data_IF_229990579072
#
_entry.id   IF_229990579072
#
_cell.length_a   1.000
_cell.length_b   1.000
_cell.length_c   1.000
_cell.angle_alpha   90.00
_cell.angle_beta   90.00
_cell.angle_gamma   90.00
#
_symmetry.space_group_name_H-M   'P 1'
#
loop_
_entity.id
_entity.type
_entity.pdbx_description
1 polymer ?
#
# COMPACT_ATOMS: atom_id res chain seq x y z
N UNK A 1 44.66 35.98 32.48
CA UNK A 1 43.58 35.38 32.16
C UNK A 1 44.24 34.66 30.99
N UNK A 2 44.47 33.47 31.02
CA UNK A 2 44.79 32.66 29.49
C UNK A 2 43.72 33.06 28.05
N UNK A 3 44.56 33.06 26.91
CA UNK A 3 43.65 32.89 25.98
C UNK A 3 42.92 31.70 25.34
N UNK A 4 41.86 31.50 25.32
CA UNK A 4 40.85 30.58 25.06
C UNK A 4 41.38 29.44 23.82
N UNK A 5 42.25 28.15 23.43
CA UNK A 5 43.01 27.79 22.34
C UNK A 5 41.16 27.14 22.03
N UNK A 6 41.12 27.01 20.33
CA UNK A 6 39.80 26.18 19.80
C UNK A 6 40.60 25.05 19.61
N UNK A 7 39.23 24.06 20.44
CA UNK A 7 39.05 22.51 20.07
C UNK A 7 38.55 22.10 18.98
N UNK A 8 40.26 21.36 18.31
CA UNK A 8 39.89 20.67 16.99
C UNK A 8 38.69 19.91 17.02
N UNK A 9 37.93 20.24 15.78
CA UNK A 9 36.73 19.51 15.13
C UNK A 9 36.84 18.25 14.23
N UNK A 10 36.37 16.80 14.80
CA UNK A 10 36.92 15.92 14.38
C UNK A 10 36.17 15.65 12.69
N UNK A 11 36.98 15.11 12.02
CA UNK A 11 36.14 14.76 10.40
C UNK A 11 35.51 13.28 10.56
N UNK A 12 34.77 13.48 9.87
CA UNK A 12 33.49 12.98 9.68
C UNK A 12 34.44 11.34 8.44
N UNK A 13 34.36 10.05 9.16
CA UNK A 13 34.81 9.11 8.31
C UNK A 13 33.59 8.79 7.46
N UNK A 14 34.07 8.72 6.23
CA UNK A 14 33.28 8.30 5.27
C UNK A 14 33.07 6.55 5.27
N UNK A 15 31.97 6.26 5.94
CA UNK A 15 31.32 4.47 5.69
C UNK A 15 31.04 4.53 4.15
N UNK A 16 31.98 3.77 4.03
CA UNK A 16 31.49 3.59 2.59
C UNK A 16 30.41 2.12 2.32
N UNK A 17 29.53 2.56 2.42
CA UNK A 17 28.33 2.04 3.08
C UNK A 17 28.13 0.99 1.28
N UNK A 18 28.87 -0.47 1.49
CA UNK A 18 28.21 -1.97 0.89
C UNK A 18 26.58 -1.94 0.37
N UNK A 19 26.78 -1.64 -0.60
CA UNK A 19 25.06 -1.10 -1.31
C UNK A 19 25.09 -2.73 -2.03
N UNK A 20 25.26 -4.14 -1.51
CA UNK A 20 25.13 -5.29 -1.89
C UNK A 20 23.21 -4.83 -1.86
N UNK A 21 22.94 -5.12 -3.27
CA UNK A 21 21.80 -4.75 -3.96
C UNK A 21 21.19 -6.82 -3.01
N UNK A 22 19.72 -6.35 -2.08
CA UNK A 22 19.67 -7.62 -1.79
C UNK A 22 18.34 -8.13 -2.85
N UNK A 23 19.30 -9.02 -4.19
CA UNK A 23 18.13 -9.41 -5.01
C UNK A 23 17.63 -10.72 -4.62
N UNK A 24 16.28 -10.52 -3.94
CA UNK A 24 15.25 -11.33 -3.92
C UNK A 24 14.98 -12.21 -4.70
N UNK A 25 15.49 -13.52 -5.27
CA UNK A 25 14.97 -14.67 -6.33
C UNK A 25 14.11 -15.00 -5.47
N UNK A 26 12.75 -15.20 -6.28
CA UNK A 26 11.78 -15.86 -5.61
C UNK A 26 11.48 -17.54 -5.94
N UNK A 27 12.46 -18.12 -5.13
CA UNK A 27 12.20 -19.54 -4.84
C UNK A 27 10.87 -20.14 -5.33
N UNK A 28 10.90 -21.42 -6.08
CA UNK A 28 9.34 -21.84 -6.46
C UNK A 28 8.44 -22.16 -4.43
N UNK A 29 7.77 -22.00 -4.96
CA UNK A 29 6.84 -21.90 -3.68
C UNK A 29 6.52 -23.44 -3.28
N UNK A 30 7.05 -23.73 -2.04
CA UNK A 30 6.85 -25.19 -1.58
C UNK A 30 5.37 -25.10 -1.36
N UNK A 31 4.67 -26.26 -2.05
CA UNK A 31 3.61 -26.45 -1.43
C UNK A 31 3.42 -27.17 -0.32
N UNK A 32 1.74 -27.08 -0.02
CA UNK A 32 1.32 -26.84 1.65
C UNK A 32 1.69 -28.64 1.72
N UNK A 33 2.78 -28.78 2.58
CA UNK A 33 3.09 -30.03 3.04
C UNK A 33 2.21 -30.71 4.40
N UNK A 34 1.26 -31.63 3.91
CA UNK A 34 0.17 -31.42 4.60
C UNK A 34 0.74 -32.04 6.41
N UNK A 35 1.29 -31.37 7.20
CA UNK A 35 1.41 -31.35 8.29
C UNK A 35 0.35 -32.16 8.85
N UNK A 36 0.64 -33.31 9.29
CA UNK A 36 0.09 -34.60 10.39
C UNK A 36 -0.63 -33.97 11.76
N UNK A 37 -1.25 -33.14 11.58
CA UNK A 37 -2.23 -33.08 13.05
C UNK A 37 -1.87 -34.16 14.15
N UNK A 38 -1.07 -33.82 14.64
CA UNK A 38 -1.07 -34.65 16.29
C UNK A 38 -2.04 -34.41 16.94
N UNK A 39 -3.38 -34.74 16.96
CA UNK A 39 -4.40 -34.94 17.57
C UNK A 39 -4.43 -34.56 19.50
N UNK A 40 -4.22 -33.92 20.10
CA UNK A 40 -4.27 -34.15 21.58
C UNK A 40 -5.27 -34.17 21.75
N UNK A 41 -5.49 -35.26 22.56
CA UNK A 41 -6.48 -36.04 23.21
C UNK A 41 -6.88 -35.82 24.30
N UNK A 42 -8.41 -34.32 24.59
CA UNK A 42 -8.64 -34.34 25.65
C UNK A 42 -9.79 -33.40 25.09
N UNK A 43 -11.18 -33.67 24.86
CA UNK A 43 -12.04 -32.87 25.05
C UNK A 43 -13.20 -32.75 26.02
N UNK A 44 -13.20 -31.46 26.93
CA UNK A 44 -14.46 -31.71 28.19
C UNK A 44 -15.84 -32.23 27.37
N UNK A 45 -16.78 -33.37 28.05
CA UNK A 45 -17.83 -33.60 27.93
C UNK A 45 -18.74 -32.83 28.53
N UNK A 46 -19.33 -31.48 27.49
CA UNK A 46 -20.60 -30.78 27.75
C UNK A 46 -20.84 -29.67 26.74
N UNK A 47 -22.03 -30.62 25.79
CA UNK A 47 -22.85 -29.56 25.17
C UNK A 47 -22.13 -30.43 23.73
N UNK A 48 -22.57 -31.55 23.03
CA UNK A 48 -22.36 -32.19 21.79
C UNK A 48 -23.12 -31.92 20.88
N UNK A 49 -24.28 -31.57 20.75
CA UNK A 49 -25.60 -31.40 20.24
C UNK A 49 -25.76 -29.94 19.37
N UNK A 50 -25.16 -28.63 19.67
CA UNK A 50 -25.07 -27.99 19.24
C UNK A 50 -24.14 -27.29 17.92
N UNK A 51 -23.18 -27.56 18.94
CA UNK A 51 -21.47 -27.10 18.23
C UNK A 51 -21.52 -28.06 16.84
N UNK A 52 -21.85 -28.87 16.55
CA UNK A 52 -21.57 -29.80 15.27
C UNK A 52 -22.83 -29.43 14.17
N UNK A 53 -24.00 -28.60 14.92
CA UNK A 53 -24.62 -27.95 13.66
C UNK A 53 -24.69 -26.80 13.15
N UNK A 54 -23.73 -25.54 13.89
CA UNK A 54 -23.04 -24.62 13.04
C UNK A 54 -21.58 -24.58 12.65
N UNK A 55 -21.13 -25.70 12.82
CA UNK A 55 -19.72 -25.99 12.00
C UNK A 55 -20.48 -26.87 10.02
N UNK A 56 -21.58 -27.10 10.39
CA UNK A 56 -22.44 -28.02 8.97
C UNK A 56 -22.95 -27.05 8.65
N UNK A 57 -23.41 -25.86 9.08
CA UNK A 57 -23.96 -24.67 8.46
C UNK A 57 -23.11 -23.52 7.94
N UNK A 58 -21.81 -23.22 8.17
CA UNK A 58 -20.47 -22.53 7.83
C UNK A 58 -20.19 -23.17 6.76
N UNK A 59 -19.86 -24.54 6.87
CA UNK A 59 -19.58 -25.83 5.10
C UNK A 59 -20.16 -25.52 4.33
N UNK A 60 -21.60 -25.34 4.29
CA UNK A 60 -22.43 -25.17 3.47
C UNK A 60 -22.77 -23.73 2.55
N UNK A 61 -21.77 -22.89 2.85
CA UNK A 61 -21.81 -21.69 2.27
C UNK A 61 -20.71 -21.41 1.44
N UNK A 62 -19.35 -22.16 2.23
CA UNK A 62 -18.07 -22.14 1.04
C UNK A 62 -18.33 -23.45 -0.09
N UNK A 63 -19.44 -24.21 0.15
CA UNK A 63 -19.58 -25.39 -0.96
C UNK A 63 -20.61 -24.56 -2.00
N UNK A 64 -21.54 -23.80 -1.68
CA UNK A 64 -22.08 -23.16 -2.74
C UNK A 64 -21.50 -21.69 -3.27
N UNK A 65 -20.25 -21.63 -3.79
CA UNK A 65 -19.62 -20.41 -3.89
C UNK A 65 -19.97 -19.12 -3.57
N UNK A 66 -20.86 -18.95 -2.62
CA UNK A 66 -21.26 -17.74 -1.96
C UNK A 66 -20.62 -17.20 -1.20
N UNK A 67 -19.24 -16.15 -1.54
CA UNK A 67 -18.07 -15.48 -1.12
C UNK A 67 -18.56 -15.00 0.67
N UNK A 68 -18.63 -15.43 1.65
CA UNK A 68 -18.57 -14.21 2.98
C UNK A 68 -18.12 -13.26 2.61
N UNK A 69 -18.78 -12.43 2.69
CA UNK A 69 -17.74 -10.84 2.61
C UNK A 69 -16.63 -11.07 3.56
N UNK A 70 -15.64 -10.88 3.62
CA UNK A 70 -14.54 -10.47 4.34
C UNK A 70 -14.62 -9.23 4.83
N UNK A 71 -14.65 -9.46 6.13
CA UNK A 71 -14.90 -8.29 7.48
C UNK A 71 -13.55 -8.57 8.34
N UNK A 72 -12.54 -7.22 8.08
CA UNK A 72 -11.85 -6.89 9.21
C UNK A 72 -11.75 -7.83 10.50
N UNK A 73 -10.48 -8.30 10.76
CA UNK A 73 -10.79 -9.50 12.11
C UNK A 73 -10.43 -8.20 13.29
N UNK A 74 -9.40 -7.35 12.88
CA UNK A 74 -8.87 -6.04 13.72
C UNK A 74 -8.75 -4.57 13.24
N UNK A 75 -8.37 -3.96 14.28
CA UNK A 75 -8.14 -2.71 13.80
C UNK A 75 -6.69 -2.71 13.30
N UNK A 76 -6.49 -1.99 12.27
CA UNK A 76 -5.27 -2.31 11.14
C UNK A 76 -4.19 -1.04 12.69
N UNK A 77 -2.82 -1.04 12.51
CA UNK A 77 -2.00 -0.06 13.53
C UNK A 77 -2.01 1.26 13.12
N UNK A 78 -1.52 2.50 13.14
CA UNK A 78 -1.61 3.54 13.11
C UNK A 78 -0.51 4.07 11.85
N UNK A 79 0.14 3.32 11.70
CA UNK A 79 1.74 3.25 10.92
C UNK A 79 1.35 2.84 9.70
N UNK A 80 0.61 1.89 9.31
CA UNK A 80 -0.06 0.65 8.54
C UNK A 80 -1.08 1.66 8.13
N UNK A 81 -1.90 2.37 8.87
CA UNK A 81 -2.97 3.27 8.01
C UNK A 81 -2.52 4.52 7.32
N UNK A 82 -1.54 5.06 7.99
CA UNK A 82 -0.91 6.17 7.38
C UNK A 82 0.30 5.86 6.55
N UNK A 83 0.80 4.90 6.15
CA UNK A 83 1.65 4.12 4.93
C UNK A 83 0.39 4.03 3.71
N UNK A 84 -0.60 3.41 4.31
CA UNK A 84 -0.81 3.42 2.97
C UNK A 84 -2.02 4.49 2.56
N UNK A 85 -2.49 5.49 3.61
CA UNK A 85 -2.61 6.92 3.07
C UNK A 85 -2.07 7.66 2.08
N UNK A 86 -0.84 7.60 2.61
CA UNK A 86 0.17 8.50 1.93
C UNK A 86 0.44 8.07 0.20
N UNK A 87 0.08 6.97 -0.07
CA UNK A 87 0.11 6.56 -1.34
C UNK A 87 -0.75 6.91 -2.06
N UNK A 88 -2.04 7.37 -1.87
CA UNK A 88 -3.16 8.09 -2.16
C UNK A 88 -2.97 9.59 -2.18
N UNK A 89 -2.27 9.38 -3.76
CA UNK A 89 -1.77 11.37 -4.36
C UNK A 89 -2.22 11.25 -5.26
N UNK A 90 -2.73 12.98 -5.88
CA UNK A 90 -2.92 12.49 -7.49
C UNK A 90 -1.64 13.36 -7.90
N UNK A 91 -1.55 12.59 -9.37
CA UNK A 91 -0.25 12.98 -9.79
C UNK A 91 -0.43 14.23 -10.69
N UNK A 92 -0.01 15.33 -10.55
CA UNK A 92 0.04 16.69 -11.31
C UNK A 92 0.22 16.87 -12.72
N UNK A 93 -0.43 16.62 -13.77
CA UNK A 93 -0.66 16.51 -15.10
C UNK A 93 0.42 18.18 -15.19
N UNK A 94 1.17 17.58 -16.10
CA UNK A 94 2.09 18.32 -16.82
C UNK A 94 1.35 19.46 -17.72
N UNK A 95 1.81 20.63 -18.20
CA UNK A 95 0.90 21.89 -18.55
C UNK A 95 1.52 22.56 -19.64
N UNK A 96 1.16 22.85 -20.64
CA UNK A 96 1.58 22.97 -22.05
C UNK A 96 1.13 24.67 -22.16
N UNK A 97 1.85 25.75 -22.29
CA UNK A 97 1.56 26.85 -22.92
C UNK A 97 0.99 26.54 -24.25
N UNK A 98 -0.03 27.94 -24.73
CA UNK A 98 -0.85 28.11 -25.72
C UNK A 98 -1.70 29.37 -25.78
N UNK A 99 -1.56 29.84 -26.88
CA UNK A 99 -1.70 31.37 -26.67
C UNK A 99 -3.25 30.94 -27.83
N UNK A 100 -4.37 31.72 -26.75
CA UNK A 100 -5.91 31.51 -27.16
C UNK A 100 -6.49 32.85 -27.32
N UNK A 101 -6.86 33.49 -28.27
CA UNK A 101 -7.65 34.50 -28.20
C UNK A 101 -6.73 35.77 -27.92
N UNK A 102 -5.12 35.37 -27.97
CA UNK A 102 -4.29 36.76 -27.66
C UNK A 102 -3.82 36.56 -26.25
N UNK A 103 -4.33 35.43 -25.41
CA UNK A 103 -3.96 35.55 -24.28
C UNK A 103 -3.11 34.15 -23.83
N UNK A 104 -2.00 34.00 -22.64
CA UNK A 104 -1.22 33.14 -22.52
C UNK A 104 -1.94 32.08 -21.77
N UNK A 105 -2.08 30.93 -21.85
CA UNK A 105 -3.28 29.58 -20.82
C UNK A 105 -2.23 28.34 -21.26
N UNK A 106 -2.38 27.91 -19.91
CA UNK A 106 -1.70 26.37 -19.75
C UNK A 106 -2.89 25.03 -19.48
N UNK A 107 -2.40 24.34 -20.33
CA UNK A 107 -3.20 23.43 -20.43
C UNK A 107 -2.43 21.89 -20.83
N UNK A 108 -3.36 20.91 -20.13
CA UNK A 108 -2.54 19.96 -20.72
C UNK A 108 -2.36 19.61 -21.59
N UNK A 109 -1.34 18.86 -22.11
CA UNK A 109 -0.94 18.47 -23.39
C UNK A 109 -2.30 17.58 -24.71
N UNK A 110 -3.08 16.96 -23.82
CA UNK A 110 -4.14 16.04 -24.21
C UNK A 110 -4.97 17.15 -24.98
N UNK A 111 -4.87 18.34 -24.41
CA UNK A 111 -6.44 19.39 -24.80
C UNK A 111 -5.75 20.44 -25.73
N UNK A 112 -4.45 20.34 -26.06
CA UNK A 112 -3.88 21.49 -26.38
C UNK A 112 -4.35 21.76 -28.21
N UNK A 113 -5.09 20.55 -28.77
CA UNK A 113 -5.94 20.48 -29.87
C UNK A 113 -6.88 21.72 -29.51
N UNK A 114 -7.74 21.22 -28.78
CA UNK A 114 -9.00 21.51 -28.45
C UNK A 114 -8.78 22.72 -28.08
N UNK A 115 -7.84 23.68 -27.10
CA UNK A 115 -7.45 24.66 -26.72
C UNK A 115 -7.08 25.46 -28.23
N UNK A 116 -6.16 25.16 -28.76
CA UNK A 116 -5.98 25.93 -30.76
C UNK A 116 -7.35 26.04 -31.22
N UNK A 117 -8.37 25.48 -31.10
CA UNK A 117 -9.77 25.77 -31.77
C UNK A 117 -10.52 25.95 -31.00
N UNK A 118 -10.37 26.68 -30.00
CA UNK A 118 -11.48 27.26 -29.04
C UNK A 118 -12.52 26.99 -28.50
N UNK A 119 -12.10 25.20 -28.51
CA UNK A 119 -13.36 24.41 -28.17
C UNK A 119 -13.62 24.36 -26.50
N UNK A 120 -12.64 25.07 -25.67
CA UNK A 120 -12.33 24.70 -24.37
C UNK A 120 -12.77 26.02 -23.57
N UNK A 121 -13.68 26.15 -22.64
CA UNK A 121 -13.33 27.14 -21.69
C UNK A 121 -12.54 27.61 -20.66
N UNK A 122 -11.74 28.53 -20.32
CA UNK A 122 -10.30 28.75 -19.80
C UNK A 122 -11.50 29.56 -18.40
N UNK A 123 -12.35 30.00 -18.25
CA UNK A 123 -12.52 30.75 -16.64
C UNK A 123 -13.14 30.27 -15.83
N UNK A 124 -13.76 28.80 -16.15
CA UNK A 124 -14.48 27.95 -14.85
C UNK A 124 -13.58 27.80 -13.74
N UNK A 125 -13.58 28.94 -12.72
CA UNK A 125 -12.75 28.59 -11.42
C UNK A 125 -13.75 28.34 -10.44
#
# INVERSE_FOLDING_TARGET
MPPWSPIPVPQPHHHRGDNRELTVTPGPNPGPELGRAVFNRYPPRHCRRDCRRAHLRAEAHTKRGRPTMAVPKRRKSRSNTRSRRSQWKAAKTELVGVTVAGHAHKVPRRLLKAARLGLIDFDNR
#
